data_IF_626702997501
#
_entry.id   IF_626702997501
#
_cell.length_a   1.000
_cell.length_b   1.000
_cell.length_c   1.000
_cell.angle_alpha   90.00
_cell.angle_beta   90.00
_cell.angle_gamma   90.00
#
_symmetry.space_group_name_H-M   'P 1'
#
loop_
_entity.id
_entity.type
_entity.pdbx_description
1 polymer ?
#
# COMPACT_ATOMS: atom_id res chain seq x y z
N UNK A 1 58.24 8.73 -3.82
CA UNK A 1 59.33 7.32 -3.78
C UNK A 1 58.08 6.26 -4.55
N UNK A 2 58.40 5.75 -5.27
CA UNK A 2 58.88 4.66 -5.48
C UNK A 2 57.87 3.44 -6.15
N UNK A 3 57.48 2.63 -6.52
CA UNK A 3 57.90 2.30 -7.77
C UNK A 3 56.86 1.07 -8.37
N UNK A 4 56.50 0.65 -9.63
CA UNK A 4 56.02 -0.28 -10.20
C UNK A 4 56.66 -1.90 -9.94
N UNK A 5 55.96 -3.39 -10.36
CA UNK A 5 56.05 -4.23 -10.87
C UNK A 5 55.51 -5.46 -10.51
N UNK A 6 54.77 -6.06 -11.22
CA UNK A 6 54.10 -6.44 -12.99
C UNK A 6 53.89 -7.96 -13.11
N UNK A 7 52.71 -8.06 -13.54
CA UNK A 7 51.89 -9.16 -14.67
C UNK A 7 52.04 -10.41 -13.58
N UNK A 8 51.18 -11.34 -13.50
CA UNK A 8 50.25 -11.90 -15.20
C UNK A 8 48.63 -12.28 -14.50
N UNK A 9 47.95 -12.61 -15.50
CA UNK A 9 46.35 -12.61 -15.69
C UNK A 9 45.88 -13.98 -15.52
N UNK A 10 44.56 -13.71 -15.63
CA UNK A 10 43.55 -14.78 -16.17
C UNK A 10 42.11 -14.32 -16.30
N UNK A 11 41.61 -13.63 -17.29
CA UNK A 11 40.55 -13.50 -17.99
C UNK A 11 39.64 -14.39 -18.88
N UNK A 12 38.65 -15.35 -18.78
CA UNK A 12 38.01 -16.30 -19.87
C UNK A 12 36.93 -15.23 -20.50
N UNK A 13 37.01 -14.97 -21.83
CA UNK A 13 35.90 -14.49 -22.26
C UNK A 13 35.61 -15.76 -23.28
N UNK A 14 34.53 -15.71 -24.08
CA UNK A 14 33.99 -16.77 -24.62
C UNK A 14 34.22 -16.80 -26.48
N UNK A 15 34.34 -17.52 -27.29
CA UNK A 15 34.76 -17.71 -28.79
C UNK A 15 34.05 -17.19 -30.10
N UNK A 16 35.13 -16.63 -30.97
CA UNK A 16 34.29 -15.83 -31.51
C UNK A 16 34.45 -16.42 -32.86
N UNK A 17 33.56 -16.00 -34.22
CA UNK A 17 32.93 -16.82 -34.83
C UNK A 17 33.21 -15.55 -36.46
N UNK A 18 34.23 -16.29 -37.40
CA UNK A 18 34.55 -15.20 -38.50
C UNK A 18 33.23 -14.43 -39.67
N UNK A 19 33.64 -13.54 -40.14
CA UNK A 19 32.45 -13.25 -41.30
C UNK A 19 32.47 -14.30 -42.73
N UNK A 20 31.17 -13.65 -43.01
CA UNK A 20 31.11 -14.61 -44.50
C UNK A 20 30.91 -13.25 -45.30
N UNK A 21 31.27 -13.32 -46.70
CA UNK A 21 31.18 -12.16 -47.36
C UNK A 21 29.96 -12.67 -47.95
N UNK A 22 28.51 -11.87 -48.37
CA UNK A 22 27.80 -12.32 -49.30
C UNK A 22 28.40 -12.20 -51.15
N UNK A 23 27.97 -13.38 -51.71
CA UNK A 23 27.94 -13.28 -53.23
C UNK A 23 26.33 -13.25 -53.57
N UNK A 24 25.71 -12.85 -54.67
CA UNK A 24 24.33 -12.44 -55.32
C UNK A 24 24.28 -13.60 -56.12
N UNK A 25 22.91 -14.48 -56.04
CA UNK A 25 22.56 -14.90 -56.95
C UNK A 25 20.35 -15.27 -56.68
N UNK A 26 20.16 -14.46 -57.68
CA UNK A 26 18.89 -14.34 -57.78
C UNK A 26 17.71 -15.47 -57.78
N UNK A 27 17.25 -16.18 -56.97
CA UNK A 27 16.01 -16.99 -57.51
C UNK A 27 14.45 -16.06 -56.94
N UNK A 28 13.85 -15.83 -57.65
CA UNK A 28 12.52 -15.45 -57.50
C UNK A 28 11.49 -16.32 -57.54
N UNK A 29 11.04 -16.81 -56.29
CA UNK A 29 9.97 -17.33 -56.21
C UNK A 29 8.50 -16.43 -55.92
N UNK A 30 7.65 -16.04 -56.40
CA UNK A 30 6.46 -15.21 -56.04
C UNK A 30 5.51 -16.54 -55.29
N UNK A 31 5.44 -16.04 -54.18
CA UNK A 31 4.34 -16.81 -53.41
C UNK A 31 2.93 -15.69 -53.17
N UNK A 32 1.74 -15.79 -53.34
CA UNK A 32 0.57 -15.26 -53.70
C UNK A 32 0.57 -14.48 -52.70
N UNK A 33 -0.40 -13.22 -52.60
CA UNK A 33 -0.83 -12.17 -51.05
C UNK A 33 -1.95 -13.25 -51.69
N UNK A 34 -2.78 -13.98 -50.46
CA UNK A 34 -3.75 -13.57 -49.45
C UNK A 34 -3.94 -12.86 -48.06
N UNK A 35 -4.72 -12.23 -48.83
CA UNK A 35 -5.41 -11.20 -47.56
C UNK A 35 -6.68 -11.91 -47.04
N UNK A 36 -5.97 -12.30 -45.82
CA UNK A 36 -6.73 -12.74 -44.70
C UNK A 36 -7.68 -11.82 -44.05
N UNK A 37 -8.62 -10.77 -44.63
CA UNK A 37 -9.65 -9.55 -43.90
C UNK A 37 -9.57 -10.39 -42.28
N UNK A 38 -8.58 -9.97 -41.34
CA UNK A 38 -9.34 -10.28 -39.59
C UNK A 38 -10.44 -8.76 -39.74
N UNK A 39 -11.07 -9.54 -39.63
CA UNK A 39 -12.30 -8.41 -39.14
C UNK A 39 -12.16 -8.05 -37.80
N UNK A 40 -11.37 -6.94 -37.71
CA UNK A 40 -11.02 -6.31 -36.39
C UNK A 40 -12.34 -5.66 -35.80
N UNK A 41 -13.35 -7.26 -34.67
CA UNK A 41 -14.15 -6.51 -33.98
C UNK A 41 -13.80 -6.01 -32.89
N UNK A 42 -13.38 -4.92 -32.74
CA UNK A 42 -13.14 -4.29 -31.23
C UNK A 42 -14.04 -3.61 -31.26
N UNK A 43 -14.90 -3.69 -30.85
CA UNK A 43 -15.31 -2.77 -29.66
C UNK A 43 -15.70 -3.20 -28.24
N UNK A 44 -14.67 -3.26 -27.47
CA UNK A 44 -14.90 -3.30 -26.30
C UNK A 44 -15.97 -2.71 -25.72
N UNK A 45 -16.73 -3.19 -25.03
CA UNK A 45 -17.94 -1.79 -24.74
C UNK A 45 -17.22 -1.82 -23.56
N UNK A 46 -17.04 -0.23 -23.72
CA UNK A 46 -16.13 0.79 -22.15
C UNK A 46 -16.56 0.56 -20.75
N UNK A 47 -15.98 0.33 -20.08
CA UNK A 47 -17.02 0.05 -18.94
C UNK A 47 -18.09 0.99 -18.41
N UNK A 48 -18.97 0.41 -18.03
CA UNK A 48 -19.97 1.41 -17.58
C UNK A 48 -19.45 2.63 -16.67
N UNK A 49 -19.74 3.93 -16.57
CA UNK A 49 -19.41 4.97 -16.12
C UNK A 49 -19.88 4.93 -14.25
N UNK A 50 -18.85 5.00 -13.33
CA UNK A 50 -19.06 4.99 -12.24
C UNK A 50 -19.99 5.80 -11.61
N UNK A 51 -21.40 5.15 -10.86
CA UNK A 51 -22.71 5.64 -10.06
C UNK A 51 -21.82 6.51 -9.18
N UNK A 52 -21.96 7.96 -9.23
CA UNK A 52 -22.02 8.60 -7.65
C UNK A 52 -23.08 9.34 -7.89
N UNK A 53 -23.34 9.59 -6.51
CA UNK A 53 -24.08 10.43 -5.85
C UNK A 53 -25.88 9.96 -6.24
N UNK A 54 -25.88 8.65 -5.68
CA UNK A 54 -27.19 7.89 -5.87
C UNK A 54 -28.18 8.52 -5.14
N UNK A 55 -27.79 8.99 -4.11
CA UNK A 55 -28.78 9.11 -3.13
C UNK A 55 -29.79 10.65 -3.79
N UNK A 56 -31.24 10.42 -3.32
CA UNK A 56 -31.82 11.88 -3.79
C UNK A 56 -31.06 13.14 -2.87
N UNK A 57 -30.92 14.10 -3.26
CA UNK A 57 -30.38 15.90 -2.75
C UNK A 57 -31.23 15.73 -0.73
N UNK A 58 -32.72 15.44 -1.82
CA UNK A 58 -33.33 15.78 -0.24
C UNK A 58 -33.07 14.94 1.05
N UNK A 59 -32.77 13.37 0.55
CA UNK A 59 -32.57 12.82 1.74
C UNK A 59 -30.67 13.48 2.44
N UNK A 60 -30.14 14.20 2.30
CA UNK A 60 -29.35 14.86 2.74
C UNK A 60 -29.52 15.55 3.72
N UNK A 61 -31.07 15.99 3.85
CA UNK A 61 -31.54 16.54 4.98
C UNK A 61 -31.84 15.78 6.35
N UNK A 62 -31.91 14.83 6.06
CA UNK A 62 -32.22 13.72 7.21
C UNK A 62 -30.75 13.61 8.38
N UNK A 63 -29.36 13.35 7.02
CA UNK A 63 -27.71 13.77 8.14
C UNK A 63 -28.08 14.51 8.88
N UNK A 64 -28.54 15.81 8.50
CA UNK A 64 -28.56 17.39 9.09
C UNK A 64 -29.21 17.35 10.42
N UNK A 65 -30.48 16.76 10.25
CA UNK A 65 -31.51 16.05 11.47
C UNK A 65 -31.04 15.70 12.45
N UNK A 66 -30.05 14.78 11.90
CA UNK A 66 -29.38 13.73 12.88
C UNK A 66 -28.40 14.22 13.44
N UNK A 67 -27.80 15.40 13.37
CA UNK A 67 -26.45 15.54 14.01
C UNK A 67 -26.50 15.98 15.54
N UNK A 68 -27.96 16.30 16.19
CA UNK A 68 -27.81 16.28 17.91
C UNK A 68 -27.88 14.87 18.28
N UNK A 69 -28.62 13.86 17.64
CA UNK A 69 -28.36 12.31 18.02
C UNK A 69 -27.19 11.99 17.61
N UNK A 70 -26.32 12.05 16.80
CA UNK A 70 -24.95 11.74 16.07
C UNK A 70 -24.08 12.14 17.41
N UNK A 71 -24.27 13.31 17.82
CA UNK A 71 -23.67 13.92 19.20
C UNK A 71 -23.57 12.78 20.01
N UNK A 72 -25.46 13.03 20.62
CA UNK A 72 -25.20 12.28 21.82
C UNK A 72 -25.22 10.46 21.67
N UNK A 73 -25.28 9.81 20.44
CA UNK A 73 -25.42 8.79 20.55
C UNK A 73 -23.83 8.32 19.37
N UNK A 74 -23.85 8.27 19.01
CA UNK A 74 -22.70 7.96 18.03
C UNK A 74 -21.03 8.76 18.73
N UNK A 75 -20.63 9.66 19.09
CA UNK A 75 -19.30 10.50 19.35
C UNK A 75 -19.09 9.73 20.84
N UNK A 76 -20.04 9.68 21.54
CA UNK A 76 -19.28 8.92 22.95
C UNK A 76 -18.74 7.91 22.51
N UNK A 77 -18.80 6.83 21.44
CA UNK A 77 -18.64 5.91 21.11
C UNK A 77 -16.98 6.06 21.27
N UNK A 78 -16.43 7.21 20.88
CA UNK A 78 -14.52 7.18 20.54
C UNK A 78 -14.15 7.19 21.70
N UNK A 79 -13.21 6.97 21.78
CA UNK A 79 -12.26 6.87 22.95
C UNK A 79 -11.55 8.63 23.18
N UNK A 80 -11.65 8.46 24.61
CA UNK A 80 -10.63 9.98 24.65
C UNK A 80 -9.16 9.87 24.54
N UNK A 81 -8.54 10.13 23.25
CA UNK A 81 -7.07 10.26 23.45
C UNK A 81 -6.13 9.63 24.60
N UNK A 82 -6.28 11.10 25.35
CA UNK A 82 -6.06 10.32 27.13
C UNK A 82 -6.65 8.74 27.61
N UNK A 83 -7.23 8.05 27.29
CA UNK A 83 -7.77 7.08 27.47
C UNK A 83 -7.08 5.74 26.35
N UNK A 84 -6.60 6.14 25.04
CA UNK A 84 -6.52 5.53 23.95
C UNK A 84 -5.15 4.57 24.50
N UNK A 85 -4.70 3.50 23.87
CA UNK A 85 -3.89 2.97 23.85
C UNK A 85 -2.96 3.97 23.00
N UNK A 86 -1.69 3.78 22.67
CA UNK A 86 -0.73 4.35 21.40
C UNK A 86 0.26 2.91 21.22
N UNK A 87 0.59 3.21 19.76
CA UNK A 87 1.67 2.15 19.40
C UNK A 87 3.19 1.47 20.60
N UNK A 88 3.30 2.56 21.21
CA UNK A 88 4.57 2.21 22.19
C UNK A 88 4.01 1.45 23.28
N UNK A 89 3.17 1.38 23.61
CA UNK A 89 2.92 0.69 24.85
C UNK A 89 2.79 -1.16 24.62
N UNK A 90 3.04 -1.14 23.08
CA UNK A 90 3.28 -2.46 22.96
C UNK A 90 4.54 -3.00 22.11
N UNK A 91 4.97 -1.83 21.77
CA UNK A 91 6.73 -1.82 20.86
C UNK A 91 7.61 -1.83 22.35
N UNK A 92 9.16 -2.09 21.91
CA UNK A 92 10.07 -2.19 22.15
C UNK A 92 10.69 -0.57 22.71
N UNK A 93 10.88 -0.21 24.48
CA UNK A 93 10.62 1.05 24.51
C UNK A 93 12.14 1.80 24.12
N UNK A 94 12.45 2.82 23.06
CA UNK A 94 13.67 2.99 22.76
C UNK A 94 14.14 4.37 23.73
N UNK A 95 13.48 4.87 24.13
CA UNK A 95 13.90 5.53 25.52
C UNK A 95 14.50 4.87 26.71
N UNK A 96 15.02 3.69 26.29
CA UNK A 96 15.66 2.93 27.91
C UNK A 96 17.18 2.79 27.60
N UNK A 97 17.90 2.54 27.93
CA UNK A 97 19.22 2.33 28.00
C UNK A 97 19.61 1.04 26.57
N UNK A 98 20.22 1.39 26.05
CA UNK A 98 20.67 0.68 24.32
C UNK A 98 20.75 -0.52 25.07
N UNK A 99 21.21 -1.45 26.06
CA UNK A 99 21.33 -2.21 26.63
C UNK A 99 19.67 -3.31 26.57
N UNK A 100 18.83 -2.16 27.80
CA UNK A 100 17.80 -2.99 27.62
C UNK A 100 16.34 -2.72 26.22
N UNK A 101 16.95 -2.01 25.74
CA UNK A 101 16.01 -1.64 24.22
C UNK A 101 16.31 -2.77 23.66
N UNK A 102 17.61 -3.29 23.47
CA UNK A 102 18.06 -3.72 22.29
C UNK A 102 17.64 -5.88 23.07
N UNK A 103 17.86 -5.85 24.19
CA UNK A 103 17.56 -6.80 24.83
C UNK A 103 15.50 -7.19 24.57
N UNK A 104 14.98 -6.36 24.94
CA UNK A 104 13.54 -6.43 24.07
C UNK A 104 13.40 -6.62 22.98
N UNK A 105 14.39 -5.75 21.65
CA UNK A 105 14.21 -6.57 20.12
C UNK A 105 14.66 -7.85 20.04
N UNK A 106 15.60 -7.95 20.90
CA UNK A 106 15.78 -9.30 21.05
C UNK A 106 14.92 -10.20 21.51
N UNK A 107 13.63 -10.41 22.62
CA UNK A 107 12.88 -11.04 23.03
C UNK A 107 11.62 -10.93 22.20
N UNK A 108 11.95 -10.40 21.51
CA UNK A 108 9.85 -10.04 20.28
C UNK A 108 10.70 -11.06 19.18
N UNK A 109 12.01 -10.44 18.46
CA UNK A 109 12.91 -11.77 17.59
C UNK A 109 12.60 -13.06 17.86
N UNK A 110 12.99 -13.42 19.00
CA UNK A 110 12.91 -14.75 19.17
C UNK A 110 11.64 -15.19 19.70
N UNK A 111 10.77 -14.93 20.23
CA UNK A 111 9.11 -14.91 19.75
C UNK A 111 8.58 -14.80 18.26
N UNK A 112 8.88 -14.37 17.35
CA UNK A 112 8.34 -14.14 16.35
C UNK A 112 8.99 -15.32 15.52
N UNK A 113 10.47 -15.80 15.69
CA UNK A 113 11.36 -16.98 15.46
C UNK A 113 10.43 -17.88 15.33
N UNK A 114 9.53 -18.35 16.31
CA UNK A 114 8.79 -19.60 16.18
C UNK A 114 7.50 -20.06 15.61
N UNK A 115 7.13 -18.32 14.49
CA UNK A 115 5.62 -18.15 13.67
C UNK A 115 5.80 -18.90 12.58
N UNK A 116 4.92 -19.74 12.03
CA UNK A 116 4.83 -19.66 10.38
C UNK A 116 4.61 -18.99 9.57
N UNK A 117 5.46 -18.68 8.60
CA UNK A 117 5.50 -17.97 7.36
C UNK A 117 3.99 -17.44 6.72
N UNK A 118 2.96 -18.47 7.09
CA UNK A 118 1.39 -18.56 6.53
C UNK A 118 0.74 -17.18 7.43
N UNK A 119 1.18 -17.23 8.85
CA UNK A 119 0.92 -16.37 10.03
C UNK A 119 1.12 -14.62 9.26
N UNK A 120 2.81 -14.69 8.48
CA UNK A 120 3.31 -13.53 8.52
C UNK A 120 2.94 -12.78 7.06
N UNK A 121 2.04 -13.91 6.20
CA UNK A 121 1.32 -13.54 4.74
C UNK A 121 0.41 -12.78 5.02
N UNK A 122 -0.22 -13.25 6.12
CA UNK A 122 -1.91 -12.69 6.56
C UNK A 122 -1.64 -11.07 7.40
N UNK A 123 -0.69 -11.09 8.43
CA UNK A 123 -0.74 -10.52 9.25
C UNK A 123 -0.31 -8.98 7.99
N UNK A 124 0.75 -9.18 7.21
CA UNK A 124 1.05 -8.31 6.15
C UNK A 124 -0.10 -7.86 5.26
N UNK A 125 -0.60 -8.66 4.96
CA UNK A 125 -2.29 -8.13 4.32
C UNK A 125 -2.60 -7.16 5.36
N UNK A 126 -3.08 -7.72 6.59
CA UNK A 126 -3.97 -6.51 7.07
C UNK A 126 -3.08 -5.58 7.61
N UNK A 127 -2.11 -5.61 7.34
CA UNK A 127 -1.42 -4.36 7.82
C UNK A 127 -0.79 -3.42 6.65
N UNK A 128 -0.91 -4.22 5.77
CA UNK A 128 -1.14 -2.94 4.36
C UNK A 128 -2.20 -2.47 4.07
N UNK A 129 -3.42 -3.36 4.99
CA UNK A 129 -5.10 -2.77 4.41
C UNK A 129 -5.46 -1.58 5.73
N UNK A 130 -4.59 -1.51 6.75
CA UNK A 130 -4.60 -0.96 7.87
C UNK A 130 -3.66 0.44 7.04
N UNK A 131 -2.54 -0.07 6.89
CA UNK A 131 -1.78 1.71 6.02
C UNK A 131 -2.60 2.34 5.05
N UNK A 132 -3.76 1.71 4.52
CA UNK A 132 -4.24 2.69 3.14
C UNK A 132 -5.54 3.25 3.93
N UNK A 133 -5.12 3.77 5.33
CA UNK A 133 -6.07 4.84 5.51
C UNK A 133 -6.59 6.07 5.14
N UNK A 134 -5.55 6.65 4.19
CA UNK A 134 -5.74 8.21 3.53
C UNK A 134 -7.31 7.53 2.42
N UNK A 135 -7.36 6.22 2.03
CA UNK A 135 -8.00 5.96 1.12
C UNK A 135 -9.31 5.86 1.68
N UNK A 136 -9.73 5.44 2.62
CA UNK A 136 -10.64 5.13 3.53
C UNK A 136 -11.12 6.27 4.13
N UNK A 137 -10.30 7.30 4.89
CA UNK A 137 -11.07 8.58 5.18
C UNK A 137 -11.63 9.66 4.19
N UNK A 138 -10.98 9.33 2.93
CA UNK A 138 -11.18 9.57 1.25
C UNK A 138 -12.96 9.48 1.18
N UNK A 139 -13.12 8.32 0.77
CA UNK A 139 -14.54 7.09 1.09
C UNK A 139 -15.39 7.81 1.61
N UNK A 140 -14.96 8.34 2.67
CA UNK A 140 -16.08 8.36 3.69
C UNK A 140 -16.23 10.38 3.64
N UNK A 141 -15.19 10.42 3.32
CA UNK A 141 -15.83 12.05 2.44
C UNK A 141 -15.99 12.41 1.23
N UNK A 142 -16.14 11.23 0.73
CA UNK A 142 -17.50 10.93 -0.65
C UNK A 142 -18.69 11.22 -0.57
N UNK A 143 -19.23 10.61 1.22
CA UNK A 143 -20.72 10.28 1.20
C UNK A 143 -21.35 11.67 1.55
N UNK A 144 -22.39 11.24 0.58
CA UNK A 144 -23.50 12.64 0.98
C UNK A 144 -23.96 13.14 2.26
N UNK A 145 -23.74 13.98 2.83
CA UNK A 145 -24.48 14.59 3.71
C UNK A 145 -24.07 14.08 5.37
N UNK A 146 -22.55 13.38 5.08
CA UNK A 146 -21.81 13.07 6.18
C UNK A 146 -19.95 13.76 6.29
N UNK A 147 -19.93 14.22 4.74
CA UNK A 147 -18.58 14.63 4.46
C UNK A 147 -17.72 16.09 5.01
N UNK A 148 -16.57 15.81 5.58
CA UNK A 148 -16.17 17.11 5.98
C UNK A 148 -16.21 17.74 4.57
N UNK A 149 -16.44 19.23 4.70
CA UNK A 149 -16.44 20.01 3.68
C UNK A 149 -15.23 21.03 3.57
N UNK A 150 -14.40 21.23 4.79
CA UNK A 150 -13.68 22.19 5.68
C UNK A 150 -12.24 21.39 6.08
N UNK A 151 -12.26 19.76 5.66
CA UNK A 151 -11.22 19.29 6.67
C UNK A 151 -11.14 19.60 8.27
N UNK A 152 -12.08 20.46 8.62
CA UNK A 152 -12.38 20.64 10.09
C UNK A 152 -13.63 21.44 10.68
N UNK A 153 -14.85 20.94 9.85
CA UNK A 153 -15.85 21.15 10.05
C UNK A 153 -16.66 20.85 11.43
N UNK A 154 -17.26 21.73 12.19
CA UNK A 154 -17.90 21.10 13.36
C UNK A 154 -19.09 20.84 13.21
N UNK A 155 -19.44 19.39 12.54
CA UNK A 155 -20.46 18.75 12.02
C UNK A 155 -20.19 17.59 12.94
N UNK A 156 -21.10 17.09 13.51
CA UNK A 156 -20.59 15.58 14.39
C UNK A 156 -20.23 14.46 13.00
N UNK A 157 -20.52 14.04 12.06
CA UNK A 157 -20.33 13.72 11.29
C UNK A 157 -18.46 13.97 11.20
N UNK A 158 -18.62 15.01 10.96
CA UNK A 158 -16.78 15.26 10.10
C UNK A 158 -15.98 15.19 11.19
N UNK A 159 -16.61 15.54 12.39
CA UNK A 159 -15.43 14.82 13.58
C UNK A 159 -15.74 13.36 13.84
N UNK A 160 -16.30 12.76 13.55
CA UNK A 160 -16.29 11.54 13.73
C UNK A 160 -15.13 10.67 12.90
N UNK A 161 -15.54 11.17 11.73
CA UNK A 161 -14.31 10.84 11.01
C UNK A 161 -12.80 11.04 10.85
N UNK A 162 -13.00 12.14 11.70
CA UNK A 162 -11.32 12.75 11.97
C UNK A 162 -10.74 12.24 12.85
N UNK A 163 -11.57 11.97 14.24
CA UNK A 163 -11.36 11.37 14.94
C UNK A 163 -11.54 9.26 14.79
N UNK A 164 -12.17 9.38 14.15
CA UNK A 164 -12.08 7.68 13.62
C UNK A 164 -11.00 7.66 13.30
N UNK A 165 -10.52 8.00 12.05
CA UNK A 165 -9.37 7.85 11.41
C UNK A 165 -7.82 8.53 12.34
N UNK A 166 -7.94 8.82 13.29
CA UNK A 166 -7.05 8.79 13.93
C UNK A 166 -6.96 7.99 15.24
N UNK A 167 -8.10 7.14 15.45
CA UNK A 167 -8.07 6.02 16.40
C UNK A 167 -7.02 5.07 15.27
N UNK A 168 -7.72 4.71 13.99
CA UNK A 168 -7.15 3.90 12.67
C UNK A 168 -5.78 4.08 12.57
N UNK A 169 -5.19 5.02 12.56
CA UNK A 169 -3.86 5.18 12.21
C UNK A 169 -2.83 4.57 13.19
N UNK A 170 -3.24 4.31 14.55
CA UNK A 170 -2.53 3.56 15.03
C UNK A 170 -2.19 2.28 15.24
N UNK A 171 -3.23 1.74 14.38
CA UNK A 171 -3.40 0.22 14.12
C UNK A 171 -2.45 0.03 13.02
N UNK A 172 -2.12 0.28 11.81
CA UNK A 172 -0.77 0.48 10.83
C UNK A 172 0.35 1.15 11.84
N UNK A 173 0.56 1.89 12.29
CA UNK A 173 1.61 2.41 12.84
C UNK A 173 2.06 1.03 13.65
N UNK A 174 0.98 0.96 14.39
CA UNK A 174 1.85 -0.50 15.42
C UNK A 174 2.27 -1.89 14.76
N UNK A 175 1.29 -2.55 13.95
CA UNK A 175 1.83 -3.50 13.05
C UNK A 175 2.85 -3.45 12.23
N UNK A 176 3.06 -2.19 11.48
CA UNK A 176 3.81 -1.99 10.40
C UNK A 176 5.68 -1.72 11.59
N UNK A 177 5.68 -1.12 12.72
CA UNK A 177 6.73 -1.26 13.08
C UNK A 177 6.96 -2.74 14.01
N UNK A 178 5.95 -3.33 14.23
CA UNK A 178 6.17 -5.02 14.64
C UNK A 178 6.81 -5.87 13.73
N UNK A 179 5.98 -5.39 12.22
CA UNK A 179 6.56 -6.49 11.55
C UNK A 179 8.46 -6.03 10.95
N UNK A 180 8.51 -4.61 10.95
CA UNK A 180 10.06 -3.89 10.91
C UNK A 180 10.93 -4.69 11.61
N UNK A 181 10.68 -4.51 13.28
CA UNK A 181 11.26 -5.11 14.35
C UNK A 181 11.36 -6.75 14.59
N UNK A 182 10.39 -7.10 13.92
CA UNK A 182 10.50 -8.75 13.41
C UNK A 182 11.42 -9.44 12.86
N UNK A 183 11.81 -8.88 12.08
CA UNK A 183 13.06 -9.16 10.70
C UNK A 183 12.44 -10.31 9.99
N UNK A 184 11.08 -10.96 10.03
CA UNK A 184 10.76 -12.00 9.56
C UNK A 184 9.99 -11.37 7.62
N UNK A 185 10.02 -10.10 7.69
CA UNK A 185 9.07 -9.76 6.14
C UNK A 185 10.17 -9.08 5.59
N UNK A 186 10.01 -8.78 4.37
CA UNK A 186 10.81 -7.60 2.97
C UNK A 186 9.80 -6.62 3.31
N UNK A 187 10.12 -5.22 4.12
CA UNK A 187 9.78 -3.93 3.99
C UNK A 187 9.46 -3.39 3.19
N UNK A 188 10.58 -3.27 2.13
CA UNK A 188 10.67 -3.00 0.82
C UNK A 188 9.45 -3.30 -0.06
N UNK A 189 9.22 -4.44 0.27
CA UNK A 189 7.87 -5.13 -0.59
C UNK A 189 7.01 -4.77 -0.20
N UNK A 190 6.76 -4.43 0.80
CA UNK A 190 5.79 -3.90 1.64
C UNK A 190 5.09 -2.42 1.44
N UNK A 191 6.27 -1.74 1.44
CA UNK A 191 6.20 -0.71 1.09
C UNK A 191 5.70 0.11 -0.08
N UNK A 192 6.37 -0.29 -0.44
CA UNK A 192 5.97 -0.64 -2.20
C UNK A 192 4.40 -1.17 -2.90
N UNK A 193 4.27 -1.90 -1.74
CA UNK A 193 2.55 -2.74 -1.98
C UNK A 193 1.54 -1.98 -1.69
N UNK A 194 1.99 -1.16 -0.16
CA UNK A 194 1.48 -0.20 -0.14
C UNK A 194 1.12 1.22 -0.81
N UNK A 195 2.08 1.58 -1.17
CA UNK A 195 2.33 3.28 -2.48
C UNK A 195 1.46 2.50 -3.23
N UNK A 196 1.60 1.17 -4.14
CA UNK A 196 0.51 1.06 -4.80
C UNK A 196 -1.12 1.17 -4.48
N UNK A 197 -1.08 0.67 -3.52
CA UNK A 197 -2.73 0.13 -3.37
C UNK A 197 -3.54 1.49 -2.87
N UNK A 198 -2.53 2.46 -2.17
CA UNK A 198 -3.19 3.80 -2.13
C UNK A 198 -3.13 4.75 -3.41
N UNK A 199 -2.42 4.14 -4.06
CA UNK A 199 -2.33 5.23 -5.66
C UNK A 199 -3.41 4.26 -6.64
N UNK A 200 -3.92 3.40 -6.31
CA UNK A 200 -4.70 2.56 -7.28
C UNK A 200 -6.22 2.84 -6.51
N UNK A 201 -6.67 3.34 -5.02
CA UNK A 201 -7.64 3.71 -4.84
C UNK A 201 -8.28 2.12 -4.66
N UNK A 202 -9.85 1.82 -4.21
CA UNK A 202 -10.24 0.87 -4.23
C UNK A 202 -11.45 0.74 -5.30
#
# INVERSE_FOLDING_TARGET
MQASQFLVTSTKRPAACSPLVPNPAHHRLTAASSTVRFRQISAVAAPPKPKTHSMPPEKVEVFKSLETWATNNVLPLLKPVEKCWQPQDFLPDPTLPFSDFTDQVRALRERTAGLPDDYFVVLVGDMITEDAIPTYQTMINTLDGVRDETGASSSPWAIWNRSWTAEENRHGDLLRSFLYLSGRVDMLMIEKTVQYLISAGM
#
